data_IF_909216583634
#
_entry.id   IF_909216583634
#
_cell.length_a   1.000
_cell.length_b   1.000
_cell.length_c   1.000
_cell.angle_alpha   90.00
_cell.angle_beta   90.00
_cell.angle_gamma   90.00
#
_symmetry.space_group_name_H-M   'P 1'
#
loop_
_entity.id
_entity.type
_entity.pdbx_description
1 polymer ?
#
# COMPACT_ATOMS: atom_id res chain seq x y z
N UNK A 1 0.51 8.86 28.11
CA UNK A 1 -0.75 9.37 28.37
C UNK A 1 -1.59 9.55 26.96
N UNK A 2 -2.70 9.66 26.66
CA UNK A 2 -2.74 10.11 24.99
C UNK A 2 -2.68 11.71 25.08
N UNK A 3 -2.07 12.00 24.30
CA UNK A 3 -2.33 13.34 23.48
C UNK A 3 -3.38 13.73 23.23
N UNK A 4 -3.47 12.97 22.29
CA UNK A 4 -5.09 13.16 20.89
C UNK A 4 -6.06 12.22 21.57
N UNK A 5 -7.24 13.36 21.08
CA UNK A 5 -8.58 12.74 21.89
C UNK A 5 -9.40 13.13 20.82
N UNK A 6 -10.46 12.20 20.30
CA UNK A 6 -11.66 12.44 19.66
C UNK A 6 -12.94 11.93 20.54
N UNK A 7 -13.70 13.62 20.14
CA UNK A 7 -14.62 13.47 21.02
C UNK A 7 -15.69 13.31 19.73
N UNK A 8 -16.85 11.93 19.99
CA UNK A 8 -17.21 11.90 19.03
C UNK A 8 -18.85 12.18 20.22
N UNK A 9 -19.51 13.31 19.49
CA UNK A 9 -20.73 14.05 20.35
C UNK A 9 -21.99 13.47 19.23
N UNK A 10 -22.10 12.63 18.99
CA UNK A 10 -22.47 11.90 17.42
C UNK A 10 -24.49 12.68 17.77
N UNK A 11 -25.25 13.58 17.27
CA UNK A 11 -26.49 13.78 18.17
C UNK A 11 -27.23 13.76 16.23
N UNK A 12 -27.31 13.18 15.63
CA UNK A 12 -28.26 13.58 14.15
C UNK A 12 -29.55 13.46 14.73
N UNK A 13 -30.92 14.08 14.82
CA UNK A 13 -32.23 13.34 14.81
C UNK A 13 -32.70 13.30 16.74
N UNK A 14 -31.41 13.59 17.35
CA UNK A 14 -31.97 13.09 18.83
C UNK A 14 -33.60 14.06 19.32
N UNK A 15 -34.31 13.28 19.77
CA UNK A 15 -36.09 13.23 19.92
C UNK A 15 -35.86 14.63 21.10
N UNK A 16 -35.04 14.75 22.15
CA UNK A 16 -34.61 14.94 23.05
C UNK A 16 -34.06 16.46 23.12
N UNK A 17 -34.91 17.82 23.66
CA UNK A 17 -34.52 18.91 23.89
C UNK A 17 -33.24 19.00 24.90
N UNK A 18 -32.30 19.72 24.80
CA UNK A 18 -31.34 20.18 25.52
C UNK A 18 -29.94 18.67 25.53
N UNK A 19 -30.18 17.72 24.88
CA UNK A 19 -29.38 16.32 24.90
C UNK A 19 -27.13 17.04 24.77
N UNK A 20 -27.40 17.96 23.53
CA UNK A 20 -25.95 18.53 22.83
C UNK A 20 -25.60 19.58 24.14
N UNK A 21 -26.58 20.39 24.51
CA UNK A 21 -25.93 21.10 25.93
C UNK A 21 -25.68 20.42 27.27
N UNK A 22 -26.00 18.89 27.20
CA UNK A 22 -25.53 18.25 28.64
C UNK A 22 -24.41 17.42 28.18
N UNK A 23 -23.96 17.00 26.76
CA UNK A 23 -22.60 16.42 26.40
C UNK A 23 -21.57 17.61 26.20
N UNK A 24 -22.05 18.78 26.09
CA UNK A 24 -21.10 19.63 25.81
C UNK A 24 -20.73 20.52 27.66
N UNK A 25 -21.80 20.41 28.34
CA UNK A 25 -21.39 20.45 29.69
C UNK A 25 -20.20 19.17 30.50
N UNK A 26 -20.85 17.92 30.12
CA UNK A 26 -19.81 17.27 30.22
C UNK A 26 -18.55 16.99 29.48
N UNK A 27 -18.26 17.49 28.24
CA UNK A 27 -17.31 17.40 27.84
C UNK A 27 -15.80 18.42 28.08
N UNK A 28 -16.91 19.76 28.73
CA UNK A 28 -16.01 21.36 29.39
C UNK A 28 -15.58 20.57 30.99
N UNK A 29 -16.02 20.29 31.25
CA UNK A 29 -15.70 19.48 32.65
C UNK A 29 -14.24 18.52 32.51
N UNK A 30 -14.10 17.61 31.37
CA UNK A 30 -13.27 16.47 30.94
C UNK A 30 -12.19 16.98 30.50
N UNK A 31 -12.30 18.64 29.45
CA UNK A 31 -11.01 19.12 28.97
C UNK A 31 -10.88 20.14 29.77
N UNK A 32 -11.21 20.75 31.31
CA UNK A 32 -10.67 21.62 32.11
C UNK A 32 -9.58 20.90 32.95
N UNK A 33 -9.53 19.48 32.89
CA UNK A 33 -8.60 19.07 33.75
C UNK A 33 -7.37 19.27 32.90
N UNK A 34 -7.18 19.68 31.68
CA UNK A 34 -5.94 20.12 31.56
C UNK A 34 -4.83 18.97 30.68
N UNK A 35 -5.44 17.87 30.94
CA UNK A 35 -4.66 16.69 30.73
C UNK A 35 -4.36 15.81 28.91
N UNK A 36 -4.74 16.94 28.24
CA UNK A 36 -4.97 16.82 27.00
C UNK A 36 -4.26 18.15 25.80
N UNK A 37 -3.56 17.89 24.91
CA UNK A 37 -3.21 19.07 24.22
C UNK A 37 -3.64 18.83 23.11
N UNK A 38 -4.44 17.99 22.19
CA UNK A 38 -5.32 17.85 20.92
C UNK A 38 -6.66 17.21 21.06
N UNK A 39 -7.69 18.29 20.95
CA UNK A 39 -8.98 17.63 21.07
C UNK A 39 -9.65 17.80 19.49
N UNK A 40 -9.71 16.66 19.14
CA UNK A 40 -11.18 16.78 17.90
C UNK A 40 -12.74 16.42 18.46
N UNK A 41 -13.44 17.19 17.78
CA UNK A 41 -14.64 17.21 17.91
C UNK A 41 -15.76 16.39 16.68
N UNK A 42 -16.19 15.46 16.41
CA UNK A 42 -16.42 15.06 15.04
C UNK A 42 -18.38 15.12 15.66
N UNK A 43 -18.79 16.04 14.89
CA UNK A 43 -20.14 15.88 14.01
C UNK A 43 -20.52 15.20 13.70
N UNK A 44 -21.54 14.15 13.46
CA UNK A 44 -22.23 13.91 12.48
C UNK A 44 -23.44 14.32 11.79
N UNK A 45 -23.44 14.13 10.48
CA UNK A 45 -24.26 15.15 9.42
C UNK A 45 -24.91 13.54 8.98
N UNK A 46 -25.81 12.89 9.74
CA UNK A 46 -27.12 11.93 9.41
C UNK A 46 -28.33 13.01 9.25
N UNK A 47 -28.55 13.07 7.72
CA UNK A 47 -30.20 13.30 7.60
C UNK A 47 -30.86 14.77 7.95
N UNK A 48 -30.27 15.84 8.83
CA UNK A 48 -30.87 16.90 9.33
C UNK A 48 -30.55 18.39 8.04
N UNK A 49 -31.53 19.27 8.16
CA UNK A 49 -31.66 20.04 7.59
C UNK A 49 -30.45 20.93 7.69
N UNK A 50 -29.84 21.50 7.11
CA UNK A 50 -28.65 22.05 7.40
C UNK A 50 -28.31 23.39 7.94
N UNK A 51 -29.53 23.69 8.51
CA UNK A 51 -29.32 24.91 9.36
C UNK A 51 -28.94 24.38 10.84
N UNK A 52 -29.82 23.20 11.47
CA UNK A 52 -29.05 22.39 12.76
C UNK A 52 -27.80 22.50 12.91
N UNK A 53 -27.04 21.90 11.88
CA UNK A 53 -25.46 21.92 11.76
C UNK A 53 -24.46 23.07 11.74
N UNK A 54 -25.55 24.12 10.82
CA UNK A 54 -24.26 25.79 11.50
C UNK A 54 -24.68 26.00 12.99
N UNK A 55 -25.85 25.71 13.47
CA UNK A 55 -26.06 26.02 15.02
C UNK A 55 -25.53 25.04 15.57
N UNK A 56 -25.18 24.05 15.42
CA UNK A 56 -24.43 23.21 16.35
C UNK A 56 -23.06 23.71 16.24
N UNK A 57 -22.49 23.71 15.55
CA UNK A 57 -21.38 24.00 14.92
C UNK A 57 -20.87 25.34 15.45
N UNK A 58 -21.47 26.29 15.44
CA UNK A 58 -21.56 27.89 16.20
C UNK A 58 -21.52 27.89 17.24
N UNK A 59 -22.60 27.06 17.91
CA UNK A 59 -22.85 26.73 19.65
C UNK A 59 -21.15 25.83 20.17
N UNK A 60 -20.76 25.32 19.41
CA UNK A 60 -19.73 24.61 19.88
C UNK A 60 -18.38 25.92 19.48
N UNK A 61 -18.10 26.51 18.70
CA UNK A 61 -17.16 27.26 18.72
C UNK A 61 -17.68 28.28 19.41
N UNK A 62 -18.46 29.10 19.98
CA UNK A 62 -19.02 29.73 21.41
C UNK A 62 -18.72 29.50 22.43
N UNK A 63 -18.78 28.10 23.02
CA UNK A 63 -18.65 27.29 23.93
C UNK A 63 -17.04 27.20 24.29
N UNK A 64 -16.11 26.97 22.87
CA UNK A 64 -15.09 26.51 23.60
C UNK A 64 -14.48 27.88 22.76
N UNK A 65 -14.59 28.88 22.48
CA UNK A 65 -13.22 30.17 21.84
C UNK A 65 -12.19 30.72 22.68
N UNK A 66 -12.08 30.35 24.02
CA UNK A 66 -11.11 31.16 24.71
C UNK A 66 -9.83 28.99 24.47
N UNK A 67 -10.20 28.38 23.93
CA UNK A 67 -9.21 26.93 24.04
C UNK A 67 -9.18 27.00 22.36
N UNK A 68 -9.18 27.47 21.68
CA UNK A 68 -9.14 27.42 19.93
C UNK A 68 -7.78 26.72 19.47
N UNK A 69 -6.54 26.84 19.94
CA UNK A 69 -5.79 26.28 19.71
C UNK A 69 -5.80 24.70 19.61
N UNK A 70 -6.49 24.32 21.05
CA UNK A 70 -6.60 22.85 21.32
C UNK A 70 -7.62 22.03 20.86
N UNK A 71 -8.60 22.71 20.52
CA UNK A 71 -9.74 21.78 20.02
C UNK A 71 -10.12 22.06 18.35
N UNK A 72 -10.27 21.17 17.95
CA UNK A 72 -10.86 21.05 16.41
C UNK A 72 -11.88 20.56 16.07
N UNK A 73 -13.15 20.91 15.37
CA UNK A 73 -14.36 20.68 15.16
C UNK A 73 -13.91 20.15 13.78
N UNK A 74 -14.49 18.53 13.35
CA UNK A 74 -14.29 17.64 12.45
C UNK A 74 -16.28 17.87 12.11
N UNK A 75 -16.32 18.31 10.71
CA UNK A 75 -17.50 18.92 9.95
C UNK A 75 -18.17 18.03 8.41
N UNK A 76 -17.56 17.41 8.13
CA UNK A 76 -16.71 16.32 7.06
C UNK A 76 -17.61 15.87 6.25
N UNK A 77 -18.76 15.96 6.10
CA UNK A 77 -19.96 15.73 5.93
C UNK A 77 -20.65 14.06 5.69
N UNK A 78 -19.47 13.34 6.51
CA UNK A 78 -19.64 11.65 6.53
C UNK A 78 -18.79 11.26 7.52
N UNK A 79 -18.99 10.12 8.23
CA UNK A 79 -18.08 9.42 9.69
C UNK A 79 -16.91 9.41 8.77
N UNK A 80 -16.66 8.35 8.07
CA UNK A 80 -15.77 8.35 6.71
C UNK A 80 -14.56 9.25 6.79
N UNK A 81 -15.12 10.61 6.27
CA UNK A 81 -14.26 11.49 6.25
C UNK A 81 -14.02 12.25 7.45
N UNK A 82 -14.87 11.98 8.32
CA UNK A 82 -14.33 12.77 9.88
C UNK A 82 -13.14 12.23 10.32
N UNK A 83 -13.30 10.44 10.41
CA UNK A 83 -11.74 9.49 10.91
C UNK A 83 -10.98 10.00 10.06
N UNK A 84 -10.84 9.94 8.45
CA UNK A 84 -10.02 10.24 7.83
C UNK A 84 -9.58 11.40 8.24
N UNK A 85 -9.79 12.49 8.25
CA UNK A 85 -9.19 13.94 8.96
C UNK A 85 -8.31 13.89 10.08
N UNK A 86 -9.12 13.22 11.11
CA UNK A 86 -8.80 12.91 12.43
C UNK A 86 -7.18 12.35 12.22
N UNK A 87 -7.36 10.75 11.34
CA UNK A 87 -6.07 10.03 11.02
C UNK A 87 -5.38 11.02 10.62
N UNK A 88 -5.28 11.73 9.54
CA UNK A 88 -4.19 12.71 9.22
C UNK A 88 -3.69 13.92 10.30
N UNK A 89 -4.34 14.58 11.23
CA UNK A 89 -4.29 14.76 11.86
C UNK A 89 -3.09 14.52 13.15
N UNK A 90 -3.88 12.73 13.06
CA UNK A 90 -2.63 12.41 14.05
C UNK A 90 -1.66 11.89 13.13
N UNK A 91 -1.23 11.79 12.48
CA UNK A 91 -0.30 10.90 11.47
C UNK A 91 0.96 12.75 11.40
N UNK A 92 0.25 13.44 11.09
CA UNK A 92 1.09 14.99 10.85
C UNK A 92 1.87 15.40 12.14
N UNK A 93 0.74 14.94 12.95
CA UNK A 93 1.74 15.23 14.68
C UNK A 93 2.72 14.01 14.99
N UNK A 94 2.26 12.95 14.12
CA UNK A 94 3.62 11.81 14.47
C UNK A 94 3.01 10.70 15.73
N UNK A 95 1.91 11.17 16.14
CA UNK A 95 1.34 10.56 17.48
C UNK A 95 0.79 9.04 17.07
N UNK A 96 0.76 8.34 17.77
CA UNK A 96 0.03 6.75 18.07
C UNK A 96 -1.02 6.92 18.96
N UNK A 97 -1.20 7.37 20.07
CA UNK A 97 -2.62 7.06 21.11
C UNK A 97 -3.26 7.85 21.19
N UNK A 98 -4.94 7.41 21.13
CA UNK A 98 -5.94 8.08 20.67
C UNK A 98 -6.65 7.47 21.64
N UNK A 99 -7.15 8.36 22.60
CA UNK A 99 -8.18 7.98 23.35
C UNK A 99 -9.89 8.60 22.40
N UNK A 100 -10.54 7.55 22.76
CA UNK A 100 -11.90 8.16 21.57
C UNK A 100 -13.39 8.01 22.91
N UNK A 101 -13.76 9.56 22.97
CA UNK A 101 -14.92 9.56 23.98
C UNK A 101 -16.09 9.52 23.10
N UNK A 102 -16.99 8.79 23.41
CA UNK A 102 -18.40 8.78 22.77
C UNK A 102 -19.13 8.01 23.69
N UNK A 103 -20.24 7.31 22.72
CA UNK A 103 -21.72 7.28 23.56
C UNK A 103 -21.38 5.94 24.08
N UNK A 104 -22.08 4.78 24.77
CA UNK A 104 -21.86 3.29 24.72
C UNK A 104 -22.24 2.51 23.69
N UNK A 105 -23.78 3.21 23.13
CA UNK A 105 -24.33 2.84 21.81
C UNK A 105 -23.67 2.87 20.46
N UNK A 106 -22.78 4.22 20.65
CA UNK A 106 -21.83 4.44 19.05
C UNK A 106 -20.56 3.74 19.05
N UNK A 107 -19.81 3.32 20.40
CA UNK A 107 -18.94 2.57 20.45
C UNK A 107 -17.82 1.38 19.27
N UNK A 108 -19.44 0.68 19.29
CA UNK A 108 -19.47 -0.57 18.54
C UNK A 108 -19.18 0.02 16.78
N UNK A 109 -20.07 1.04 16.52
CA UNK A 109 -19.43 1.64 15.20
C UNK A 109 -18.14 2.51 15.07
N UNK A 110 -18.13 3.01 16.26
CA UNK A 110 -16.62 3.66 15.93
C UNK A 110 -15.09 2.61 15.74
N UNK A 111 -15.15 1.42 16.51
CA UNK A 111 -14.49 0.81 16.87
C UNK A 111 -14.31 -0.13 15.11
N UNK A 112 -15.64 -0.02 14.17
CA UNK A 112 -15.48 -0.65 13.02
C UNK A 112 -14.49 0.65 12.04
N UNK A 113 -15.22 1.79 12.18
CA UNK A 113 -14.33 2.83 11.21
C UNK A 113 -12.83 2.91 11.83
N UNK A 114 -12.68 3.03 13.40
CA UNK A 114 -11.10 2.66 13.47
C UNK A 114 -10.37 1.20 12.88
N UNK A 115 -11.21 -0.06 12.81
CA UNK A 115 -10.43 -1.18 12.67
C UNK A 115 -9.99 -0.89 10.75
N UNK A 116 -11.14 0.08 10.04
CA UNK A 116 -11.19 -0.17 8.68
C UNK A 116 -9.59 1.20 8.61
N UNK A 117 -9.57 2.18 9.22
CA UNK A 117 -8.83 3.45 8.68
C UNK A 117 -7.70 3.43 9.54
N UNK A 118 -7.25 2.57 10.65
CA UNK A 118 -6.46 2.87 11.67
C UNK A 118 -5.88 0.99 11.21
N UNK A 119 -4.07 1.28 11.66
CA UNK A 119 -3.47 -0.10 11.64
C UNK A 119 -2.65 -0.34 13.33
N UNK A 120 -2.61 -1.20 12.92
CA UNK A 120 -1.92 -1.22 14.30
C UNK A 120 -0.46 -1.11 15.39
N UNK A 121 -0.15 0.22 14.40
CA UNK A 121 0.62 1.10 14.72
C UNK A 121 0.05 2.08 15.72
N UNK A 122 -1.30 2.14 15.96
CA UNK A 122 -2.04 3.21 16.53
C UNK A 122 -2.67 2.08 17.96
N UNK A 123 -2.35 2.79 18.99
CA UNK A 123 -3.31 2.74 20.44
C UNK A 123 -4.50 2.95 20.18
N UNK A 124 -5.48 2.37 21.07
CA UNK A 124 -7.09 3.17 20.92
C UNK A 124 -7.59 3.12 22.56
N UNK A 125 -7.91 3.55 23.20
CA UNK A 125 -8.76 3.90 24.68
C UNK A 125 -9.95 4.11 24.31
N UNK A 126 -10.53 3.66 25.00
CA UNK A 126 -12.30 4.01 24.75
C UNK A 126 -12.79 4.66 26.28
N UNK A 127 -13.14 5.80 26.45
CA UNK A 127 -14.10 6.59 27.49
C UNK A 127 -15.66 6.70 27.02
N UNK A 128 -16.80 5.79 27.82
CA UNK A 128 -18.37 6.13 27.68
C UNK A 128 -18.68 7.15 28.65
N UNK A 129 -18.76 8.59 27.67
CA UNK A 129 -18.62 9.72 28.59
C UNK A 129 -20.24 10.41 28.60
N UNK A 130 -20.92 9.48 27.23
CA UNK A 130 -22.02 9.89 27.24
C UNK A 130 -23.33 8.65 27.43
N UNK A 131 -24.30 9.59 27.96
CA UNK A 131 -25.81 8.40 27.98
C UNK A 131 -26.57 8.58 26.60
N UNK A 132 -26.72 8.15 25.80
CA UNK A 132 -27.77 7.89 24.88
C UNK A 132 -28.80 6.59 24.74
N UNK A 133 -28.68 6.20 25.99
CA UNK A 133 -29.58 4.97 26.26
C UNK A 133 -31.21 5.49 25.39
N UNK A 134 -31.48 6.78 25.46
CA UNK A 134 -32.75 6.76 25.05
C UNK A 134 -32.63 7.66 23.36
N UNK A 135 -31.53 7.30 22.54
CA UNK A 135 -31.82 8.22 21.98
C UNK A 135 -31.55 7.62 20.01
N UNK A 136 -31.16 5.89 20.09
CA UNK A 136 -31.09 4.84 19.16
C UNK A 136 -32.09 3.85 18.70
N UNK A 137 -32.56 4.31 17.36
CA UNK A 137 -33.12 2.65 17.07
C UNK A 137 -32.53 1.68 16.25
N UNK A 138 -31.89 0.62 17.07
CA UNK A 138 -31.46 -0.77 16.52
C UNK A 138 -30.44 -1.03 15.25
N UNK A 139 -29.65 -1.74 16.09
CA UNK A 139 -28.10 -2.20 15.83
C UNK A 139 -27.40 -2.92 14.46
N UNK A 140 -28.29 -4.02 12.95
CA UNK A 140 -27.64 -4.87 12.64
C UNK A 140 -27.49 -4.19 11.30
N UNK A 141 -27.90 -3.70 10.93
CA UNK A 141 -27.83 -3.15 9.27
C UNK A 141 -26.26 -2.40 9.53
N UNK A 142 -26.02 -1.71 10.68
CA UNK A 142 -24.72 -0.68 10.44
C UNK A 142 -23.52 -1.09 9.87
N UNK A 143 -22.64 -2.50 10.10
CA UNK A 143 -21.81 -3.16 9.58
C UNK A 143 -21.58 -3.01 7.65
N UNK A 144 -22.44 -3.08 7.08
CA UNK A 144 -22.64 -3.07 5.57
C UNK A 144 -22.37 -2.02 5.49
N UNK A 145 -23.00 -1.15 5.79
CA UNK A 145 -22.82 0.06 5.59
C UNK A 145 -21.39 0.84 5.64
N UNK A 146 -21.01 0.83 6.70
CA UNK A 146 -19.93 1.50 7.22
C UNK A 146 -19.21 1.06 5.94
N UNK A 147 -18.50 0.06 5.94
CA UNK A 147 -17.25 -0.32 4.62
C UNK A 147 -17.36 0.04 3.79
N UNK A 148 -18.97 0.43 2.94
CA UNK A 148 -18.90 0.97 1.71
C UNK A 148 -19.01 2.28 1.56
N UNK A 149 -19.55 2.90 3.02
CA UNK A 149 -18.97 4.50 3.05
C UNK A 149 -17.87 4.74 3.31
N UNK A 150 -16.90 4.21 3.58
CA UNK A 150 -15.70 4.27 3.64
C UNK A 150 -14.89 4.54 2.51
N UNK A 151 -15.33 3.15 1.25
CA UNK A 151 -14.86 2.80 -0.14
C UNK A 151 -15.25 4.14 -0.74
N UNK A 152 -16.97 4.19 -0.62
CA UNK A 152 -17.38 5.71 -1.04
C UNK A 152 -16.71 6.91 -0.86
N UNK A 153 -16.25 7.01 -0.08
CA UNK A 153 -15.78 7.82 0.11
C UNK A 153 -14.09 8.12 0.12
N UNK A 154 -12.64 6.98 -0.17
CA UNK A 154 -11.98 6.78 -0.69
C UNK A 154 -12.04 6.63 -1.78
N UNK A 155 -12.74 6.49 -3.04
CA UNK A 155 -13.13 6.60 -4.43
C UNK A 155 -13.11 7.92 -4.59
N UNK A 156 -13.37 9.00 -3.99
CA UNK A 156 -13.81 10.42 -4.28
C UNK A 156 -12.56 10.97 -4.34
N UNK A 157 -11.88 10.48 -3.20
CA UNK A 157 -10.22 11.58 -2.98
C UNK A 157 -9.74 11.69 -4.24
N UNK A 158 -9.02 12.62 -4.35
CA UNK A 158 -8.01 12.82 -5.55
C UNK A 158 -6.73 12.19 -5.42
N UNK A 159 -6.32 12.12 -6.51
CA UNK A 159 -4.60 11.48 -6.40
C UNK A 159 -3.99 12.21 -5.66
N UNK A 160 -2.95 12.07 -4.83
CA UNK A 160 -2.04 13.20 -3.98
C UNK A 160 -1.02 13.44 -4.90
N UNK A 161 -0.39 13.03 -5.88
CA UNK A 161 0.69 13.79 -6.32
C UNK A 161 0.83 12.95 -7.89
N UNK A 162 0.70 13.56 -9.02
CA UNK A 162 0.45 12.88 -10.30
C UNK A 162 -0.48 12.14 -10.66
N UNK A 163 -0.35 11.48 -11.98
CA UNK A 163 -1.33 10.43 -12.28
C UNK A 163 -0.74 9.19 -12.49
N UNK A 164 -1.68 7.96 -12.23
CA UNK A 164 -0.88 6.88 -12.60
C UNK A 164 0.11 6.78 -13.55
N UNK A 165 1.41 6.27 -13.59
CA UNK A 165 2.55 6.17 -14.72
C UNK A 165 2.28 4.91 -14.62
N UNK A 166 2.94 3.57 -15.58
CA UNK A 166 2.88 2.47 -16.02
C UNK A 166 4.35 2.32 -16.65
N UNK A 167 5.03 2.10 -16.38
CA UNK A 167 6.25 1.60 -17.54
C UNK A 167 5.96 0.45 -18.18
N UNK A 168 5.77 0.11 -19.35
CA UNK A 168 5.85 -1.36 -20.21
C UNK A 168 7.14 -1.07 -21.17
N UNK A 169 7.26 -2.40 -21.18
CA UNK A 169 8.80 -3.17 -21.99
C UNK A 169 8.18 -3.63 -23.27
N UNK A 170 8.97 -3.34 -24.41
CA UNK A 170 8.75 -3.80 -25.96
C UNK A 170 9.09 -5.19 -26.08
N UNK A 171 9.67 -5.60 -25.15
CA UNK A 171 10.15 -6.57 -25.14
C UNK A 171 8.84 -7.76 -25.06
N UNK A 172 8.13 -7.90 -23.82
CA UNK A 172 6.66 -8.70 -23.48
C UNK A 172 5.98 -8.42 -24.81
N UNK A 173 5.57 -9.84 -25.25
CA UNK A 173 4.53 -9.49 -26.37
C UNK A 173 2.90 -9.40 -26.52
N UNK A 174 2.24 -9.10 -27.16
CA UNK A 174 0.96 -8.27 -27.50
C UNK A 174 0.12 -8.86 -26.44
N UNK A 175 0.01 -10.71 -26.71
CA UNK A 175 -0.14 -11.73 -25.79
C UNK A 175 -0.01 -11.26 -24.29
N UNK A 176 0.40 -11.01 -24.36
CA UNK A 176 0.11 -10.60 -22.51
C UNK A 176 0.41 -9.12 -22.20
N UNK A 177 -0.18 -8.64 -21.04
CA UNK A 177 -0.26 -7.09 -20.67
C UNK A 177 0.85 -7.02 -18.97
N UNK A 178 1.03 -6.01 -19.48
CA UNK A 178 2.19 -6.28 -18.45
C UNK A 178 2.62 -4.63 -17.63
N UNK A 179 3.17 -3.62 -16.44
CA UNK A 179 3.77 -3.00 -16.59
C UNK A 179 4.63 -2.97 -14.50
N UNK A 180 5.47 -1.87 -14.95
CA UNK A 180 5.88 -1.58 -13.38
C UNK A 180 5.35 -0.11 -13.01
N UNK A 181 4.90 -0.44 -11.92
CA UNK A 181 4.19 0.95 -11.27
C UNK A 181 5.13 2.09 -10.54
N UNK A 182 4.76 3.39 -11.16
CA UNK A 182 5.35 4.62 -9.95
C UNK A 182 4.80 4.71 -9.09
N UNK A 183 5.19 5.76 -8.58
CA UNK A 183 4.65 5.89 -6.66
C UNK A 183 3.62 6.44 -7.20
N UNK A 184 2.90 7.59 -8.52
CA UNK A 184 2.13 8.37 -8.62
C UNK A 184 0.62 8.14 -8.69
N UNK A 185 -0.02 9.03 -8.72
CA UNK A 185 -1.79 8.69 -8.80
C UNK A 185 -2.62 7.97 -7.52
N UNK A 186 -1.65 7.32 -6.59
CA UNK A 186 -2.73 7.12 -5.34
C UNK A 186 -3.59 8.27 -4.46
N UNK A 187 -3.56 7.30 -3.68
CA UNK A 187 -4.50 8.54 -2.26
C UNK A 187 -3.96 8.35 -0.68
N UNK A 188 -2.48 7.66 -0.71
CA UNK A 188 -1.80 7.38 0.76
C UNK A 188 -1.04 9.14 1.01
N UNK A 189 -1.86 9.42 1.90
CA UNK A 189 -0.72 10.90 2.01
C UNK A 189 0.29 10.99 3.11
N UNK A 190 0.33 9.49 4.28
CA UNK A 190 2.06 9.50 4.69
C UNK A 190 3.25 9.66 3.36
N UNK A 191 3.94 10.43 4.15
CA UNK A 191 4.90 11.23 3.54
C UNK A 191 5.78 9.99 2.55
N UNK A 192 6.14 9.08 3.31
CA UNK A 192 6.89 7.96 3.05
C UNK A 192 6.29 7.15 2.37
N UNK A 193 4.74 6.73 2.32
CA UNK A 193 3.76 6.04 1.71
C UNK A 193 3.44 6.64 0.65
N UNK A 194 3.51 7.90 0.37
CA UNK A 194 2.71 8.42 -1.33
C UNK A 194 3.72 8.39 -2.38
N UNK A 195 2.50 8.52 -3.34
CA UNK A 195 0.84 7.78 -3.34
C UNK A 195 0.77 6.98 -3.59
N UNK A 196 0.91 6.07 -4.55
CA UNK A 196 0.24 4.96 -5.00
C UNK A 196 1.05 3.84 -4.30
N UNK A 197 0.71 3.54 -3.05
CA UNK A 197 1.34 2.90 -2.26
C UNK A 197 0.63 1.41 -2.21
N UNK A 198 1.31 0.26 -3.05
CA UNK A 198 0.18 -0.73 -2.85
C UNK A 198 0.58 -1.99 -2.08
N UNK A 199 1.03 -1.72 -1.00
CA UNK A 199 1.05 -2.94 0.28
C UNK A 199 1.07 -2.47 1.33
N UNK A 200 0.03 -3.06 2.26
CA UNK A 200 -0.28 -2.76 3.57
C UNK A 200 0.53 -4.08 4.53
N UNK A 201 1.07 -3.80 6.02
CA UNK A 201 1.32 -4.31 6.84
C UNK A 201 0.81 -3.49 8.52
N UNK A 202 0.51 -4.74 9.24
CA UNK A 202 0.78 -4.27 10.66
C UNK A 202 1.55 -3.05 11.05
N UNK A 203 2.54 -2.75 10.60
CA UNK A 203 3.36 -2.03 10.68
C UNK A 203 3.95 -1.00 10.58
N UNK A 204 3.10 -0.61 9.20
CA UNK A 204 3.11 0.80 8.66
C UNK A 204 1.71 1.49 9.06
N UNK A 205 1.20 2.97 8.87
CA UNK A 205 0.16 3.62 8.64
C UNK A 205 -0.71 3.60 7.64
N UNK A 206 -0.39 3.34 6.54
CA UNK A 206 -1.21 2.84 5.70
C UNK A 206 -2.42 1.70 5.92
N UNK A 207 -3.61 2.00 5.95
CA UNK A 207 -4.58 0.56 6.16
C UNK A 207 -4.81 0.02 4.69
N UNK A 208 -5.34 -1.51 5.17
CA UNK A 208 -5.64 -2.08 4.04
C UNK A 208 -6.82 -1.50 2.41
N UNK A 209 -7.52 -0.75 3.26
CA UNK A 209 -8.77 -0.26 2.11
C UNK A 209 -8.14 1.34 1.85
N UNK A 210 -7.00 1.50 2.02
CA UNK A 210 -6.54 2.86 0.93
C UNK A 210 -5.63 2.02 0.13
N UNK A 211 -4.95 0.93 0.48
CA UNK A 211 -4.17 0.40 -0.71
C UNK A 211 -5.27 -0.49 -1.53
N UNK A 212 -6.44 -1.24 -1.10
CA UNK A 212 -7.41 -1.53 -1.76
C UNK A 212 -7.43 -0.73 -3.16
N UNK A 213 -7.80 0.66 -2.51
CA UNK A 213 -8.41 1.93 -3.68
C UNK A 213 -7.20 1.89 -4.82
N UNK A 214 -5.88 1.87 -4.22
CA UNK A 214 -5.01 2.37 -5.05
C UNK A 214 -4.54 1.29 -5.69
N UNK A 215 -5.15 0.08 -5.56
CA UNK A 215 -5.03 -0.63 -6.51
C UNK A 215 -6.48 -1.14 -7.62
N UNK A 216 -7.18 -0.46 -6.75
CA UNK A 216 -8.20 -0.31 -7.80
C UNK A 216 -8.12 0.76 -9.23
N UNK A 217 -7.49 1.89 -8.36
CA UNK A 217 -7.26 2.96 -9.78
C UNK A 217 -5.91 2.05 -10.59
N UNK A 218 -5.16 1.49 -9.65
CA UNK A 218 -4.20 0.69 -10.90
C UNK A 218 -4.95 -0.38 -11.94
N UNK A 219 -5.98 -1.00 -11.49
CA UNK A 219 -6.46 -2.18 -11.83
C UNK A 219 -7.42 -1.55 -13.31
N UNK A 220 -7.90 0.05 -12.80
CA UNK A 220 -8.61 0.92 -14.00
C UNK A 220 -7.57 1.32 -14.95
N UNK A 221 -6.77 1.81 -14.66
CA UNK A 221 -5.79 2.57 -15.55
C UNK A 221 -5.32 1.37 -16.17
N UNK A 222 -4.49 0.09 -15.80
CA UNK A 222 -4.07 -0.95 -16.43
C UNK A 222 -5.15 -2.15 -17.23
N UNK A 223 -6.44 -1.97 -17.16
CA UNK A 223 -7.28 -2.96 -17.62
C UNK A 223 -7.45 -3.94 -17.20
N UNK A 224 -7.69 -4.15 -16.06
CA UNK A 224 -7.88 -5.52 -14.94
C UNK A 224 -8.70 -5.22 -13.62
N UNK A 225 -9.08 -6.17 -13.19
CA UNK A 225 -10.16 -6.78 -12.22
C UNK A 225 -9.34 -6.57 -11.04
N UNK A 226 -9.14 -6.21 -9.65
CA UNK A 226 -8.53 -6.27 -8.74
C UNK A 226 -8.37 -7.25 -7.96
N UNK A 227 -9.61 -8.16 -8.27
CA UNK A 227 -10.20 -9.46 -7.63
C UNK A 227 -9.63 -10.47 -8.39
N UNK A 228 -8.94 -10.27 -9.53
CA UNK A 228 -8.02 -10.92 -10.26
C UNK A 228 -6.43 -10.87 -10.05
N UNK A 229 -6.44 -9.98 -8.95
CA UNK A 229 -4.72 -9.50 -8.61
C UNK A 229 -4.03 -10.46 -7.86
N UNK A 230 -3.20 -11.24 -7.73
CA UNK A 230 -2.24 -11.99 -6.43
C UNK A 230 -0.90 -11.21 -6.59
N UNK A 231 -1.03 -11.07 -5.31
CA UNK A 231 0.83 -10.31 -4.87
C UNK A 231 1.22 -11.87 -4.44
N UNK A 232 2.84 -11.50 -4.43
CA UNK A 232 3.73 -12.64 -4.14
C UNK A 232 3.89 -11.79 -2.70
N UNK A 233 4.12 -13.12 -1.73
CA UNK A 233 4.16 -12.71 -0.09
C UNK A 233 5.31 -12.30 0.12
N UNK A 234 6.62 -12.36 -0.35
CA UNK A 234 7.93 -12.34 -0.32
C UNK A 234 8.61 -12.77 0.85
N UNK A 235 9.21 -13.77 1.17
CA UNK A 235 9.87 -14.53 2.27
C UNK A 235 11.58 -14.22 2.49
N UNK A 236 12.25 -13.58 1.55
CA UNK A 236 13.14 -13.48 0.82
C UNK A 236 14.25 -14.82 0.55
N UNK A 237 13.07 -16.39 0.13
CA UNK A 237 13.63 -16.96 -0.21
C UNK A 237 13.79 -16.90 -1.40
N UNK A 238 13.50 -18.22 -2.48
CA UNK A 238 13.77 -18.47 -3.69
C UNK A 238 12.80 -19.70 -4.72
N UNK A 239 11.78 -20.23 -3.38
CA UNK A 239 10.77 -21.09 -4.03
C UNK A 239 9.96 -20.26 -4.63
N UNK A 240 8.95 -21.49 -5.73
CA UNK A 240 8.48 -21.05 -7.06
C UNK A 240 6.77 -21.43 -6.74
N UNK A 241 5.88 -20.51 -6.35
CA UNK A 241 4.26 -21.22 -6.09
C UNK A 241 3.55 -21.47 -7.65
N UNK A 242 3.69 -22.65 -8.19
CA UNK A 242 2.88 -22.82 -9.78
C UNK A 242 1.47 -22.68 -9.13
N UNK A 243 0.88 -21.75 -9.44
CA UNK A 243 -0.83 -21.20 -8.86
C UNK A 243 -1.30 -22.38 -9.34
N UNK A 244 -2.37 -22.98 -8.75
CA UNK A 244 -3.30 -24.22 -9.07
C UNK A 244 -3.01 -25.60 -8.01
N UNK A 245 -1.51 -25.67 -7.89
CA UNK A 245 -0.92 -26.30 -6.69
C UNK A 245 -1.06 -25.93 -5.03
N UNK A 246 -0.85 -26.95 -4.16
CA UNK A 246 -0.80 -26.37 -2.95
C UNK A 246 0.47 -25.09 -2.76
N UNK A 247 -0.21 -23.97 -1.87
CA UNK A 247 0.40 -22.46 -1.64
C UNK A 247 1.73 -23.43 -0.79
N UNK A 248 3.43 -22.96 -1.00
CA UNK A 248 3.95 -23.45 -0.34
C UNK A 248 4.15 -22.56 0.88
N UNK A 249 5.24 -22.88 1.94
CA UNK A 249 5.03 -22.32 3.57
C UNK A 249 5.93 -20.89 3.41
N UNK A 250 6.17 -20.99 2.28
CA UNK A 250 7.50 -19.82 1.34
C UNK A 250 7.84 -19.94 0.23
N UNK A 251 7.75 -18.29 -0.05
CA UNK A 251 7.84 -18.14 -1.61
C UNK A 251 8.32 -16.65 -2.10
N UNK A 252 8.95 -16.75 -3.18
CA UNK A 252 9.39 -15.43 -3.80
C UNK A 252 8.99 -15.22 -5.32
N UNK A 253 8.69 -16.29 -5.81
CA UNK A 253 8.13 -16.12 -7.42
C UNK A 253 6.60 -17.02 -7.44
N UNK A 254 5.87 -16.42 -8.38
CA UNK A 254 4.37 -17.00 -8.68
C UNK A 254 4.77 -17.23 -10.37
N UNK A 255 4.21 -18.94 -10.49
CA UNK A 255 4.48 -18.94 -12.47
C UNK A 255 2.86 -19.55 -12.48
N UNK A 256 2.64 -19.32 -13.74
CA UNK A 256 1.17 -19.68 -14.12
C UNK A 256 0.90 -20.10 -15.68
N UNK A 257 -0.17 -20.68 -16.37
CA UNK A 257 -0.58 -20.25 -17.60
C UNK A 257 -2.25 -19.80 -17.87
N UNK A 258 -2.93 -19.67 -16.23
CA UNK A 258 -3.88 -19.02 -16.41
C UNK A 258 -4.16 -17.91 -17.34
N UNK A 259 -5.46 -18.20 -18.39
CA UNK A 259 -6.07 -16.58 -18.82
C UNK A 259 -6.76 -15.41 -17.32
N UNK A 260 -6.43 -14.59 -17.62
CA UNK A 260 -7.13 -13.00 -17.04
C UNK A 260 -6.53 -13.32 -15.23
N UNK A 261 -5.96 -14.00 -15.10
CA UNK A 261 -5.25 -13.68 -13.71
C UNK A 261 -3.96 -12.76 -13.42
N UNK A 262 -3.82 -11.61 -13.00
CA UNK A 262 -3.13 -11.00 -12.46
C UNK A 262 -2.18 -11.47 -11.60
N UNK A 263 -0.92 -11.55 -12.12
CA UNK A 263 0.18 -12.15 -10.73
C UNK A 263 0.93 -10.60 -10.58
N UNK A 264 1.39 -10.22 -9.50
CA UNK A 264 2.77 -9.49 -9.31
C UNK A 264 3.96 -9.75 -8.12
N UNK A 265 4.92 -9.19 -8.53
CA UNK A 265 6.07 -9.04 -7.44
C UNK A 265 6.27 -7.36 -7.02
N UNK A 266 6.09 -7.35 -5.41
CA UNK A 266 6.43 -5.95 -4.69
C UNK A 266 8.39 -5.39 -5.31
N UNK A 267 8.09 -4.16 -5.08
CA UNK A 267 9.43 -3.52 -5.47
C UNK A 267 9.56 -2.16 -4.58
N UNK A 268 10.73 -2.65 -4.12
CA UNK A 268 11.06 -0.63 -3.49
C UNK A 268 12.96 -0.67 -3.30
N UNK A 269 13.36 -0.68 -4.40
CA UNK A 269 15.34 -1.29 -4.50
C UNK A 269 15.00 -3.12 -4.96
N UNK A 270 14.62 -3.57 -4.20
CA UNK A 270 14.54 -5.31 -4.63
C UNK A 270 13.46 -5.38 -6.14
N UNK A 271 14.13 -6.43 -6.92
CA UNK A 271 14.00 -6.60 -8.43
C UNK A 271 12.72 -7.13 -8.32
N UNK A 272 11.49 -6.46 -8.89
CA UNK A 272 10.24 -7.16 -9.67
C UNK A 272 11.24 -7.96 -11.02
N UNK A 273 10.65 -8.86 -11.13
CA UNK A 273 11.46 -9.86 -12.15
C UNK A 273 10.00 -10.07 -13.06
N UNK A 274 9.57 -9.82 -14.35
CA UNK A 274 8.84 -10.63 -14.87
C UNK A 274 9.10 -11.39 -16.12
N UNK A 275 7.92 -12.57 -16.38
CA UNK A 275 8.93 -13.44 -16.72
C UNK A 275 8.05 -14.09 -18.31
N UNK A 276 7.85 -14.30 -19.61
CA UNK A 276 7.01 -14.45 -20.02
C UNK A 276 7.54 -15.50 -21.08
N UNK A 277 6.78 -16.49 -21.62
CA UNK A 277 7.01 -17.23 -22.42
C UNK A 277 5.72 -17.28 -23.63
N UNK A 278 5.91 -16.63 -24.77
CA UNK A 278 4.72 -16.45 -26.05
C UNK A 278 4.60 -17.76 -26.83
N UNK A 279 5.25 -18.87 -26.57
CA UNK A 279 5.08 -19.77 -26.93
C UNK A 279 4.46 -20.95 -26.52
N UNK A 280 4.94 -21.61 -24.97
CA UNK A 280 4.05 -22.45 -24.16
C UNK A 280 3.07 -21.64 -23.16
N UNK A 281 2.87 -19.93 -23.74
CA UNK A 281 1.79 -19.27 -23.00
C UNK A 281 1.94 -19.14 -21.53
N UNK A 282 2.99 -19.12 -20.83
CA UNK A 282 3.31 -19.20 -19.36
C UNK A 282 3.87 -17.99 -18.61
N UNK A 283 3.25 -17.32 -17.67
CA UNK A 283 3.75 -16.55 -17.02
C UNK A 283 4.66 -16.65 -15.83
N UNK A 284 5.53 -15.30 -15.26
CA UNK A 284 5.68 -15.46 -14.18
C UNK A 284 6.10 -14.59 -13.45
N UNK A 285 6.46 -14.45 -12.38
CA UNK A 285 6.80 -12.89 -11.56
C UNK A 285 7.28 -13.23 -10.29
N UNK A 286 9.07 -12.64 -10.10
CA UNK A 286 9.68 -13.12 -8.84
C UNK A 286 9.67 -11.35 -8.20
N UNK A 287 10.35 -11.77 -6.86
CA UNK A 287 11.12 -10.80 -6.21
C UNK A 287 12.38 -11.52 -6.21
N UNK A 288 13.33 -10.35 -6.53
CA UNK A 288 14.61 -11.16 -6.21
C UNK A 288 15.38 -9.52 -5.58
N UNK A 289 15.18 -9.72 -4.45
CA UNK A 289 16.21 -9.14 -3.44
C UNK A 289 17.31 -9.47 -3.33
N UNK A 290 18.44 -9.25 -2.81
CA UNK A 290 20.05 -9.13 -2.66
C UNK A 290 20.28 -10.65 -1.66
N UNK A 291 19.46 -11.01 -0.82
CA UNK A 291 19.30 -12.67 -0.87
C UNK A 291 18.50 -13.62 -1.55
N UNK A 292 17.16 -13.48 -1.99
CA UNK A 292 16.73 -13.99 -3.01
C UNK A 292 17.46 -14.48 -4.37
N UNK A 293 18.50 -13.63 -4.90
CA UNK A 293 19.42 -13.35 -6.26
C UNK A 293 20.20 -14.38 -5.23
N UNK A 294 21.42 -14.58 -4.76
CA UNK A 294 22.17 -15.25 -4.16
C UNK A 294 21.59 -16.57 -4.12
N UNK A 295 20.12 -17.19 -3.68
CA UNK A 295 19.37 -18.29 -3.16
C UNK A 295 18.95 -18.64 -4.81
N UNK A 296 18.94 -17.85 -5.68
CA UNK A 296 18.63 -18.18 -7.97
C UNK A 296 17.47 -18.11 -7.70
N UNK A 297 16.28 -17.40 -6.75
CA UNK A 297 14.94 -17.23 -7.27
C UNK A 297 14.72 -16.99 -9.10
N UNK A 298 15.56 -16.10 -9.74
CA UNK A 298 15.31 -16.25 -10.82
C UNK A 298 15.82 -17.53 -11.72
N UNK A 299 16.53 -18.61 -11.41
CA UNK A 299 17.08 -19.86 -11.96
C UNK A 299 15.77 -20.76 -11.63
N UNK A 300 15.30 -20.60 -10.27
CA UNK A 300 13.98 -21.51 -9.75
C UNK A 300 13.13 -20.94 -10.66
N UNK A 301 12.35 -19.99 -10.91
CA UNK A 301 11.51 -19.27 -11.31
C UNK A 301 11.53 -19.77 -13.38
N UNK A 302 12.99 -19.78 -13.89
CA UNK A 302 13.06 -20.77 -15.06
C UNK A 302 12.82 -22.45 -15.06
N UNK A 303 13.40 -22.64 -14.02
CA UNK A 303 13.50 -24.56 -13.53
C UNK A 303 11.94 -24.36 -13.52
N UNK A 304 10.77 -23.84 -12.92
CA UNK A 304 9.43 -23.55 -12.56
C UNK A 304 8.75 -23.74 -13.77
N UNK A 305 9.05 -22.73 -14.68
CA UNK A 305 8.45 -22.72 -16.06
C UNK A 305 8.70 -23.66 -17.10
N UNK A 306 10.40 -24.25 -17.15
CA UNK A 306 10.08 -25.78 -18.07
C UNK A 306 9.83 -26.97 -16.93
N UNK A 307 9.99 -27.12 -16.17
CA UNK A 307 9.47 -28.34 -15.31
C UNK A 307 7.66 -28.96 -15.67
N UNK A 308 7.04 -27.60 -15.25
CA UNK A 308 5.82 -27.44 -14.87
C UNK A 308 4.81 -26.95 -16.56
N UNK A 309 5.58 -26.26 -16.92
CA UNK A 309 4.69 -25.86 -18.33
C UNK A 309 5.38 -26.53 -19.49
N UNK A 310 6.57 -27.14 -19.73
CA UNK A 310 7.39 -27.38 -20.81
C UNK A 310 7.99 -26.35 -21.64
N UNK A 311 7.79 -25.08 -20.90
CA UNK A 311 8.91 -23.58 -21.59
C UNK A 311 10.39 -24.27 -21.91
N UNK A 312 10.75 -23.71 -23.25
CA UNK A 312 11.83 -23.70 -23.29
C UNK A 312 12.53 -22.30 -22.74
N UNK A 313 13.71 -22.40 -22.14
CA UNK A 313 14.73 -21.41 -21.76
C UNK A 313 14.87 -20.21 -23.09
N UNK A 314 14.99 -20.66 -23.87
CA UNK A 314 15.60 -20.13 -25.31
C UNK A 314 14.40 -19.01 -25.86
N UNK A 315 13.04 -19.46 -25.29
CA UNK A 315 11.69 -18.85 -25.79
C UNK A 315 11.32 -17.62 -24.51
N UNK A 316 11.63 -18.00 -23.23
CA UNK A 316 11.93 -17.07 -22.16
C UNK A 316 11.85 -16.01 -22.21
N UNK A 317 11.30 -14.67 -22.38
CA UNK A 317 11.80 -13.12 -22.51
C UNK A 317 11.76 -12.82 -21.02
N UNK A 318 12.37 -11.74 -20.12
CA UNK A 318 12.57 -11.69 -19.09
C UNK A 318 12.85 -10.04 -18.92
N UNK A 319 11.87 -9.64 -18.47
CA UNK A 319 12.20 -7.91 -18.09
C UNK A 319 13.04 -7.86 -16.47
N UNK A 320 13.58 -6.77 -15.82
CA UNK A 320 14.19 -6.73 -14.91
C UNK A 320 13.67 -5.30 -14.66
N UNK A 321 12.94 -4.91 -13.49
CA UNK A 321 12.01 -4.49 -13.51
C UNK A 321 12.93 -2.77 -12.40
N UNK A 322 12.84 -1.18 -12.43
CA UNK A 322 13.12 -0.63 -11.49
C UNK A 322 13.31 -1.02 -10.23
N UNK A 323 14.58 -1.18 -9.62
CA UNK A 323 15.25 -1.45 -8.18
C UNK A 323 16.31 -0.47 -8.13
N UNK A 324 17.11 -0.63 -6.74
CA UNK A 324 18.39 -0.15 -6.74
C UNK A 324 19.57 -0.72 -7.54
N UNK A 325 20.33 0.43 -8.01
CA UNK A 325 21.75 0.33 -8.82
C UNK A 325 22.55 0.33 -8.14
N UNK A 326 23.78 -0.13 -8.64
CA UNK A 326 25.13 0.03 -7.58
C UNK A 326 26.02 1.02 -7.51
N UNK A 327 25.08 2.47 -7.97
CA UNK A 327 25.45 3.72 -7.57
C UNK A 327 25.12 3.82 -6.43
N UNK A 328 23.63 2.66 -5.61
CA UNK A 328 22.89 2.99 -4.45
C UNK A 328 23.58 1.62 -3.65
N UNK A 329 23.59 0.85 -4.12
CA UNK A 329 23.49 -0.45 -3.09
C UNK A 329 24.91 -0.90 -3.01
N UNK A 330 24.85 -0.82 -1.06
CA UNK A 330 26.13 -1.58 -0.68
C UNK A 330 25.90 -2.96 -0.01
N UNK A 331 26.63 -3.86 0.28
CA UNK A 331 26.70 -4.54 1.30
C UNK A 331 27.80 -4.63 2.19
N UNK A 332 28.03 -5.06 3.02
CA UNK A 332 28.88 -5.93 3.75
C UNK A 332 30.00 -6.67 3.04
N UNK A 333 31.11 -6.72 3.31
CA UNK A 333 32.50 -7.32 2.47
C UNK A 333 31.76 -8.98 2.31
N UNK A 334 31.57 -9.35 3.32
CA UNK A 334 31.49 -11.07 3.52
C UNK A 334 30.16 -11.47 2.48
N UNK A 335 29.13 -10.94 2.37
CA UNK A 335 28.14 -10.48 1.14
C UNK A 335 28.40 -10.30 0.20
N UNK A 336 29.51 -9.43 -0.39
CA UNK A 336 29.57 -8.77 -1.48
C UNK A 336 30.52 -9.35 -2.39
N UNK A 337 31.16 -10.00 -1.73
CA UNK A 337 32.08 -11.64 -2.00
C UNK A 337 31.71 -12.62 -2.42
N UNK A 338 30.29 -13.08 -1.93
CA UNK A 338 29.33 -13.89 -2.80
C UNK A 338 28.99 -13.00 -4.24
N UNK A 339 28.82 -12.02 -3.92
CA UNK A 339 28.59 -11.35 -5.78
C UNK A 339 29.63 -11.77 -6.73
N UNK A 340 30.73 -11.12 -6.17
CA UNK A 340 32.29 -11.04 -6.73
C UNK A 340 31.77 -12.35 -7.13
N UNK A 341 32.10 -13.17 -6.67
CA UNK A 341 32.28 -15.19 -7.07
C UNK A 341 31.26 -15.36 -8.45
N UNK A 342 30.17 -15.05 -8.37
CA UNK A 342 29.36 -14.94 -9.58
C UNK A 342 30.10 -14.25 -10.91
N UNK A 343 30.15 -12.61 -10.72
CA UNK A 343 31.11 -12.35 -11.29
C UNK A 343 31.90 -11.08 -11.11
N UNK A 344 32.97 -10.89 -11.49
CA UNK A 344 33.74 -9.70 -10.71
C UNK A 344 33.29 -8.62 -11.21
N UNK A 345 32.55 -7.99 -11.70
CA UNK A 345 31.61 -6.61 -12.17
C UNK A 345 31.13 -6.37 -11.63
N UNK A 346 30.06 -7.03 -10.77
CA UNK A 346 29.09 -7.21 -9.83
C UNK A 346 29.55 -6.16 -8.74
N UNK A 347 30.88 -6.12 -8.33
CA UNK A 347 31.01 -5.42 -7.23
C UNK A 347 32.26 -4.37 -7.27
N UNK A 348 31.95 -3.22 -7.12
CA UNK A 348 32.79 -2.59 -6.85
C UNK A 348 33.50 -1.71 -5.73
N UNK A 349 34.62 -1.58 -5.52
CA UNK A 349 35.52 -0.71 -4.28
C UNK A 349 35.36 -2.13 -3.32
N UNK A 350 35.78 -3.29 -4.03
CA UNK A 350 35.76 -4.24 -3.13
C UNK A 350 36.71 -4.12 -1.93
N UNK A 351 37.41 -3.13 -1.87
CA UNK A 351 38.35 -3.45 -0.98
C UNK A 351 37.79 -2.37 0.18
N UNK A 352 36.73 -2.01 0.12
CA UNK A 352 35.75 -0.64 1.13
C UNK A 352 35.23 -1.83 2.11
N UNK A 353 35.11 -1.26 3.46
CA UNK A 353 34.13 -1.68 4.45
C UNK A 353 32.46 -2.13 4.03
N UNK A 354 31.95 -1.23 2.90
CA UNK A 354 30.90 -1.49 2.12
C UNK A 354 30.78 -1.56 0.96
N UNK A 355 31.38 -2.49 0.12
CA UNK A 355 31.21 -2.70 -1.39
C UNK A 355 30.09 -2.44 -1.94
N UNK A 356 29.95 -1.24 -3.45
CA UNK A 356 29.12 -1.20 -3.75
C UNK A 356 28.34 -2.31 -5.04
N UNK A 357 27.50 -3.47 -5.00
CA UNK A 357 27.12 -4.16 -5.38
C UNK A 357 26.13 -4.03 -6.95
N UNK A 358 26.14 -4.96 -7.88
CA UNK A 358 25.23 -5.05 -8.71
C UNK A 358 24.49 -6.02 -9.02
N UNK A 359 23.27 -5.90 -8.02
CA UNK A 359 22.03 -7.30 -8.20
C UNK A 359 21.64 -7.45 -9.23
N UNK A 360 21.78 -6.33 -10.20
CA UNK A 360 20.88 -6.97 -11.33
C UNK A 360 21.67 -7.14 -12.60
N UNK A 361 23.14 -6.68 -12.79
CA UNK A 361 24.31 -7.77 -13.14
C UNK A 361 24.34 -9.31 -12.86
N UNK A 362 24.61 -9.22 -11.64
CA UNK A 362 24.36 -10.70 -10.75
C UNK A 362 23.00 -11.51 -11.47
N UNK A 363 21.37 -10.97 -11.47
CA UNK A 363 20.52 -11.77 -11.81
C UNK A 363 20.60 -12.13 -13.39
N UNK A 364 21.39 -10.94 -14.35
CA UNK A 364 21.51 -11.04 -16.00
C UNK A 364 22.48 -12.52 -16.05
N UNK A 365 23.44 -12.52 -15.50
CA UNK A 365 24.19 -13.66 -15.49
C UNK A 365 23.65 -15.02 -15.18
N UNK A 366 23.19 -15.07 -13.60
CA UNK A 366 22.11 -16.63 -13.71
C UNK A 366 21.01 -16.45 -14.52
N UNK A 367 20.33 -15.94 -14.82
CA UNK A 367 19.33 -15.77 -15.82
C UNK A 367 20.24 -16.53 -17.22
N UNK A 368 21.36 -15.83 -17.80
CA UNK A 368 21.65 -16.56 -18.68
C UNK A 368 22.76 -18.02 -18.63
N UNK A 369 23.20 -18.55 -17.62
CA UNK A 369 23.36 -19.36 -16.74
C UNK A 369 22.09 -20.74 -16.86
N UNK A 370 20.97 -20.15 -17.01
CA UNK A 370 19.43 -20.80 -17.05
C UNK A 370 19.27 -20.97 -18.12
N UNK A 371 20.10 -20.81 -18.88
CA UNK A 371 19.69 -21.08 -20.32
C UNK A 371 19.24 -19.81 -21.36
N UNK A 372 18.65 -18.80 -20.62
CA UNK A 372 17.85 -17.62 -21.23
C UNK A 372 18.39 -16.87 -22.21
N UNK A 373 18.33 -16.41 -23.15
CA UNK A 373 19.46 -15.60 -24.45
C UNK A 373 18.87 -14.29 -24.00
N UNK A 374 20.42 -13.95 -24.13
CA UNK A 374 20.89 -12.81 -23.80
C UNK A 374 19.87 -11.37 -24.43
N UNK A 375 19.45 -11.92 -25.60
CA UNK A 375 18.58 -10.45 -26.19
C UNK A 375 17.43 -10.84 -25.32
N UNK A 376 16.81 -11.89 -24.88
CA UNK A 376 15.67 -12.18 -24.25
C UNK A 376 15.60 -11.61 -22.83
N UNK A 377 16.82 -10.84 -22.09
CA UNK A 377 16.67 -10.01 -20.95
C UNK A 377 16.45 -8.60 -21.53
N UNK A 378 16.03 -8.07 -20.40
CA UNK A 378 15.93 -6.35 -20.54
C UNK A 378 15.82 -5.92 -19.26
N UNK A 379 17.23 -5.41 -19.40
CA UNK A 379 17.67 -4.73 -17.82
C UNK A 379 18.35 -2.85 -18.44
N UNK A 380 19.38 -2.86 -17.38
CA UNK A 380 20.39 -1.66 -17.55
C UNK A 380 21.31 -1.64 -18.51
N UNK A 381 21.63 -2.55 -19.11
CA UNK A 381 22.71 -3.08 -20.29
C UNK A 381 21.66 -2.92 -21.98
N UNK A 382 20.36 -2.63 -21.70
CA UNK A 382 19.83 -2.19 -23.43
C UNK A 382 19.69 -0.79 -23.20
N UNK A 383 20.27 -0.15 -23.74
CA UNK A 383 20.43 1.56 -23.82
C UNK A 383 19.62 2.29 -24.25
N UNK A 384 18.56 1.39 -25.00
CA UNK A 384 17.52 1.85 -25.83
C UNK A 384 16.53 3.34 -24.97
N UNK A 385 15.91 4.57 -25.60
CA UNK A 385 15.58 5.36 -24.52
C UNK A 385 14.07 4.86 -25.24
N UNK A 386 13.06 5.27 -23.66
CA UNK A 386 13.59 5.62 -22.28
C UNK A 386 14.30 4.64 -21.55
N UNK A 387 15.54 4.75 -20.81
CA UNK A 387 16.16 3.23 -19.76
C UNK A 387 14.80 3.10 -18.75
N UNK A 388 14.31 1.99 -19.07
CA UNK A 388 13.49 1.23 -18.23
C UNK A 388 13.89 0.70 -17.08
N UNK A 389 15.10 0.03 -16.53
CA UNK A 389 15.70 -0.41 -15.10
C UNK A 389 16.15 0.95 -14.34
N UNK A 390 15.46 1.66 -13.77
CA UNK A 390 15.85 3.01 -13.35
C UNK A 390 16.47 2.49 -12.00
N UNK A 391 17.41 3.46 -11.23
CA UNK A 391 17.66 3.55 -9.85
C UNK A 391 16.76 3.86 -9.04
N UNK A 392 15.90 2.69 -8.32
CA UNK A 392 14.55 3.52 -7.65
C UNK A 392 15.43 4.62 -6.30
N UNK A 393 16.33 4.23 -5.70
CA UNK A 393 17.21 5.35 -4.59
C UNK A 393 17.05 6.76 -5.53
N UNK A 394 17.88 6.72 -6.48
CA UNK A 394 17.83 8.01 -7.40
C UNK A 394 16.70 8.83 -8.10
N UNK A 395 15.63 8.02 -7.79
CA UNK A 395 14.42 8.32 -8.54
C UNK A 395 13.38 8.85 -7.54
N UNK A 396 13.23 9.72 -7.01
CA UNK A 396 12.47 9.91 -5.46
C UNK A 396 10.99 10.50 -5.86
N UNK A 397 10.78 10.86 -7.49
CA UNK A 397 9.63 11.72 -7.71
C UNK A 397 8.99 10.34 -8.34
N UNK A 398 9.61 9.58 -8.86
CA UNK A 398 9.01 8.16 -9.80
C UNK A 398 8.73 7.43 -8.70
N UNK A 399 9.85 6.59 -7.83
CA UNK A 399 9.97 5.45 -6.81
C UNK A 399 10.09 5.47 -5.54
N UNK A 400 9.53 4.32 -4.86
CA UNK A 400 9.56 4.10 -3.67
C UNK A 400 11.09 3.61 -3.16
N UNK A 401 11.66 3.46 -2.43
CA UNK A 401 12.85 3.02 -1.71
C UNK A 401 13.30 3.32 -0.41
N UNK A 402 13.53 1.98 -0.22
CA UNK A 402 13.88 1.24 1.32
C UNK A 402 15.12 1.93 2.05
N UNK A 403 16.38 1.90 0.44
CA UNK A 403 17.63 2.45 0.47
C UNK A 403 17.59 3.92 0.56
N UNK A 404 16.89 4.26 0.22
CA UNK A 404 16.87 6.49 0.42
C UNK A 404 15.87 6.45 1.37
N UNK A 405 14.59 5.81 1.64
CA UNK A 405 14.01 5.86 2.86
C UNK A 405 13.58 5.62 3.92
N UNK A 406 14.36 4.44 4.42
CA UNK A 406 14.53 3.66 5.58
C UNK A 406 12.87 2.21 5.49
N UNK A 407 12.77 2.53 7.30
CA UNK A 407 12.27 1.06 7.40
C UNK A 407 10.66 1.02 6.66
N UNK A 408 10.51 2.77 6.82
CA UNK A 408 8.59 3.14 6.42
C UNK A 408 8.76 3.60 5.13
N UNK A 409 8.11 2.92 4.19
CA UNK A 409 8.43 3.19 2.55
C UNK A 409 7.02 2.70 2.06
N UNK A 410 6.79 3.09 0.67
CA UNK A 410 5.65 2.59 0.14
C UNK A 410 6.01 1.07 -0.61
N UNK A 411 5.24 0.78 -1.66
CA UNK A 411 5.56 -0.01 -2.65
C UNK A 411 5.13 -0.42 -3.65
N UNK A 412 5.84 -0.13 -4.88
CA UNK A 412 5.71 -0.20 -6.08
C UNK A 412 5.61 -1.40 -6.54
N UNK A 413 5.03 -2.12 -7.30
CA UNK A 413 4.89 -3.43 -8.12
C UNK A 413 5.18 -3.43 -9.35
N UNK A 414 5.87 -4.90 -10.10
CA UNK A 414 5.56 -5.12 -11.47
C UNK A 414 4.87 -6.13 -11.34
N UNK A 415 3.61 -6.28 -12.88
CA UNK A 415 2.41 -7.13 -12.75
C UNK A 415 2.54 -7.49 -13.92
N UNK A 416 1.81 -8.94 -14.14
CA UNK A 416 1.58 -9.50 -15.28
C UNK A 416 0.47 -10.48 -15.61
N UNK A 417 -0.61 -10.48 -16.70
CA UNK A 417 -1.06 -11.36 -17.00
C UNK A 417 -1.66 -11.98 -18.41
N UNK A 418 -2.09 -13.00 -18.63
CA UNK A 418 -2.55 -13.58 -20.14
C UNK A 418 -3.77 -13.13 -20.53
N UNK A 419 -3.86 -11.90 -21.78
CA UNK A 419 -4.87 -11.70 -21.90
C UNK A 419 -5.62 -12.81 -22.45
N UNK A 420 -7.04 -12.26 -21.97
CA UNK A 420 -8.42 -13.73 -22.54
C UNK A 420 -8.24 -13.18 -23.47
N UNK A 421 -7.94 -14.44 -24.71
CA UNK A 421 -8.06 -14.55 -26.14
C UNK A 421 -9.85 -13.68 -26.23
N UNK A 422 -9.74 -12.98 -27.05
CA UNK A 422 -11.55 -12.30 -27.71
C UNK A 422 -11.54 -13.33 -28.33
N UNK A 423 -12.82 -14.33 -27.89
CA UNK A 423 -13.46 -15.31 -28.83
C UNK A 423 -13.99 -14.12 -29.71
N UNK A 424 -13.83 -13.93 -30.95
CA UNK A 424 -13.80 -13.62 -32.20
C UNK A 424 -15.94 -13.67 -32.33
N UNK A 425 -17.01 -13.80 -31.63
CA UNK A 425 -18.03 -14.13 -32.39
C UNK A 425 -18.43 -13.42 -33.40
#
# INVERSE_FOLDING_TARGET
>A
MCEMVLVDIGHSNCPQDGCLQKHLKDMSAMIDDGAYSHIYIMIDRDSGTEKNHVQTTSTLLESFAGQKEKIHILDEGCVASSWYCFKQAVDELDLSAVLVVTSSQRRNMLQTYQSLLFTAVYSFEYAALFDDSQCLNSSSHLRKNIREEVKTFLQSLPAVTGEISILRSSFISDSFSHGFTTRTGGISYVSTLRSLNLFSSSRRRDPNVVVEENLRRLGLQAGFDPKNFHLIKTDHASDVWVIGKPEPPSYDGMVTNREGLVIAAPGADCMPLLFTDPVAKVIGVAHAGWKGTLKGVAVEMVNAMVSEFGSNPSDVVVVIGPSVGPCCFTLDRDSAEKYYAIHPDCVKARGSPRPYVDIRLATRILLQQAGILPHCIQDNTVMERPLFTLCTACSPDAFFSHVRDGINFGTQIGFLWIKNQCVSG
#
